data_IF_074188557342
#
_entry.id   IF_074188557342
#
_cell.length_a   1.000
_cell.length_b   1.000
_cell.length_c   1.000
_cell.angle_alpha   90.00
_cell.angle_beta   90.00
_cell.angle_gamma   90.00
#
_symmetry.space_group_name_H-M   'P 1'
#
loop_
_entity.id
_entity.type
_entity.pdbx_description
1 polymer ?
#
# COMPACT_ATOMS: atom_id res chain seq x y z
N UNK A 1 -26.50 -0.89 49.79
CA UNK A 1 -24.69 -0.90 49.89
C UNK A 1 -24.95 -0.60 47.50
N UNK A 2 -23.85 0.98 47.48
CA UNK A 2 -23.72 0.44 45.92
C UNK A 2 -22.16 0.61 45.47
N UNK A 3 -22.20 0.08 44.61
CA UNK A 3 -21.26 -0.58 43.85
C UNK A 3 -20.41 0.74 42.90
N UNK A 4 -20.81 1.55 43.22
CA UNK A 4 -20.28 2.55 42.13
C UNK A 4 -18.67 3.16 42.38
N UNK A 5 -18.29 3.10 43.06
CA UNK A 5 -16.93 3.21 43.59
C UNK A 5 -15.92 1.84 43.57
N UNK A 6 -16.72 0.19 43.08
CA UNK A 6 -16.16 -0.30 42.71
C UNK A 6 -15.95 -0.87 41.10
N UNK A 7 -16.50 -0.09 40.16
CA UNK A 7 -16.77 0.12 38.78
C UNK A 7 -15.58 0.81 38.77
N UNK A 8 -15.73 2.57 38.98
CA UNK A 8 -14.90 3.26 38.71
C UNK A 8 -13.91 3.14 38.63
N UNK A 9 -12.98 1.80 39.46
CA UNK A 9 -11.68 1.11 39.83
C UNK A 9 -11.58 0.60 38.19
N UNK A 10 -12.58 0.26 37.47
CA UNK A 10 -12.28 -0.31 35.85
C UNK A 10 -11.19 1.03 35.41
N UNK A 11 -10.41 0.96 34.85
CA UNK A 11 -9.57 1.65 33.82
C UNK A 11 -10.45 0.96 32.27
N UNK A 12 -10.22 1.58 31.19
CA UNK A 12 -10.86 1.28 30.35
C UNK A 12 -10.33 0.14 29.33
N UNK A 13 -10.74 -0.80 29.11
CA UNK A 13 -10.18 -2.38 29.00
C UNK A 13 -10.76 -3.17 27.79
N UNK A 14 -10.48 -2.97 26.57
CA UNK A 14 -10.90 -3.83 25.39
C UNK A 14 -11.44 -5.08 25.73
N UNK A 15 -12.57 -5.50 25.18
CA UNK A 15 -13.08 -6.83 25.24
C UNK A 15 -11.78 -7.88 24.86
N UNK A 16 -11.80 -8.74 26.13
CA UNK A 16 -11.19 -10.10 26.16
C UNK A 16 -11.28 -10.41 24.71
N UNK A 17 -10.40 -10.92 24.15
CA UNK A 17 -10.13 -11.54 22.90
C UNK A 17 -9.37 -10.54 21.68
N UNK A 18 -9.88 -9.36 21.93
CA UNK A 18 -9.42 -8.62 20.74
C UNK A 18 -8.59 -9.01 20.09
N UNK A 19 -7.09 -8.97 20.49
CA UNK A 19 -5.83 -9.38 20.45
C UNK A 19 -5.90 -10.08 19.32
N UNK A 20 -6.67 -11.29 20.00
CA UNK A 20 -6.66 -12.72 19.22
C UNK A 20 -6.92 -12.23 17.55
N UNK A 21 -8.36 -11.59 17.88
CA UNK A 21 -9.24 -11.11 16.45
C UNK A 21 -8.13 -10.08 15.42
N UNK A 22 -7.51 -9.29 15.75
CA UNK A 22 -6.81 -8.41 15.00
C UNK A 22 -5.78 -8.73 14.90
N UNK A 23 -4.79 -10.35 15.60
CA UNK A 23 -3.66 -10.63 15.28
C UNK A 23 -4.07 -11.65 14.05
N UNK A 24 -5.37 -12.03 14.27
CA UNK A 24 -5.68 -13.48 12.98
C UNK A 24 -6.10 -12.32 12.03
N UNK A 25 -7.06 -11.75 12.03
CA UNK A 25 -7.29 -10.64 10.70
C UNK A 25 -6.10 -10.20 9.99
N UNK A 26 -5.23 -9.51 10.88
CA UNK A 26 -3.91 -9.22 10.35
C UNK A 26 -2.91 -10.70 9.24
N UNK A 27 -3.34 -11.10 10.50
CA UNK A 27 -2.33 -12.35 9.47
C UNK A 27 -2.69 -12.64 8.42
N UNK A 28 -3.99 -12.80 8.56
CA UNK A 28 -5.12 -13.38 6.90
C UNK A 28 -4.59 -12.47 5.71
N UNK A 29 -4.58 -10.97 6.03
CA UNK A 29 -4.03 -10.07 5.16
C UNK A 29 -2.91 -10.17 4.77
N UNK A 30 -1.85 -10.23 5.42
CA UNK A 30 -0.38 -10.27 5.43
C UNK A 30 0.33 -11.75 4.56
N UNK A 31 -0.13 -12.72 5.15
CA UNK A 31 0.32 -14.04 4.75
C UNK A 31 -0.67 -14.80 3.61
N UNK A 32 -0.43 -14.04 2.72
CA UNK A 32 -1.69 -14.26 1.48
C UNK A 32 -0.86 -15.06 0.40
N UNK A 33 0.47 -15.40 0.32
CA UNK A 33 1.81 -16.15 -0.47
C UNK A 33 1.29 -15.53 -2.02
N UNK A 34 0.91 -14.45 -2.01
CA UNK A 34 1.43 -13.92 -3.68
C UNK A 34 1.43 -12.58 -3.33
N UNK A 35 2.38 -11.76 -4.43
CA UNK A 35 2.37 -10.24 -4.45
C UNK A 35 1.23 -9.57 -4.06
N UNK A 36 1.76 -8.31 -3.21
CA UNK A 36 0.43 -7.52 -2.70
C UNK A 36 -0.35 -6.78 -3.86
N UNK A 37 -1.72 -6.77 -3.74
CA UNK A 37 -2.36 -6.18 -4.76
C UNK A 37 -1.71 -5.11 -5.63
N UNK A 38 -1.96 -5.55 -7.01
CA UNK A 38 -1.66 -4.74 -7.74
C UNK A 38 -0.38 -4.06 -8.62
N UNK A 39 0.98 -5.60 -7.77
CA UNK A 39 2.18 -5.29 -7.76
C UNK A 39 2.77 -6.41 -8.32
N UNK A 40 3.97 -6.67 -8.95
CA UNK A 40 4.43 -7.32 -9.53
C UNK A 40 5.58 -7.67 -8.98
N UNK A 41 6.00 -9.39 -8.85
CA UNK A 41 7.32 -9.43 -8.31
C UNK A 41 8.65 -9.32 -9.41
N UNK A 42 9.67 -9.06 -9.08
CA UNK A 42 10.70 -8.74 -10.29
C UNK A 42 12.04 -9.06 -9.75
N UNK A 43 12.46 -9.26 -10.65
CA UNK A 43 14.29 -10.01 -10.36
C UNK A 43 15.26 -9.11 -9.62
N UNK A 44 15.74 -9.71 -8.78
CA UNK A 44 16.67 -8.79 -8.34
C UNK A 44 17.37 -7.51 -8.64
N UNK A 45 17.71 -7.90 -10.31
CA UNK A 45 18.50 -7.26 -11.14
C UNK A 45 18.05 -6.23 -11.63
N UNK A 46 16.94 -6.84 -12.07
CA UNK A 46 16.02 -5.49 -12.17
C UNK A 46 15.11 -4.74 -11.89
N UNK A 47 15.22 -4.70 -9.90
CA UNK A 47 14.77 -3.93 -9.13
C UNK A 47 15.88 -3.01 -8.70
N UNK A 48 17.52 -3.45 -8.48
CA UNK A 48 18.75 -3.03 -8.53
C UNK A 48 19.00 -1.42 -9.80
N UNK A 49 18.65 -1.82 -10.84
CA UNK A 49 19.00 -1.19 -11.65
C UNK A 49 17.76 -0.33 -12.08
N UNK A 50 16.17 -0.49 -11.70
CA UNK A 50 15.32 0.68 -12.13
C UNK A 50 15.24 1.31 -10.92
N UNK A 51 15.27 2.54 -11.14
CA UNK A 51 15.34 3.84 -10.36
C UNK A 51 13.89 4.21 -9.70
N UNK A 52 13.47 4.26 -8.44
CA UNK A 52 12.25 4.21 -7.81
C UNK A 52 11.29 4.49 -8.67
N UNK A 53 11.03 6.24 -9.39
CA UNK A 53 10.74 6.87 -10.17
C UNK A 53 9.60 5.97 -11.27
N UNK A 54 11.06 4.73 -11.89
CA UNK A 54 10.26 4.22 -12.77
C UNK A 54 9.63 3.04 -12.77
N UNK A 55 9.95 2.51 -10.68
CA UNK A 55 9.28 1.41 -10.43
C UNK A 55 7.96 1.39 -9.65
N UNK A 56 7.83 2.85 -9.91
CA UNK A 56 6.24 3.14 -9.37
C UNK A 56 5.02 3.50 -10.63
N UNK A 57 3.91 2.45 -10.48
CA UNK A 57 2.93 3.28 -11.51
C UNK A 57 1.70 3.87 -11.11
N UNK A 58 1.43 5.17 -11.65
CA UNK A 58 0.92 5.82 -11.37
C UNK A 58 -0.32 5.55 -10.83
N UNK A 59 -1.34 4.25 -11.78
CA UNK A 59 -2.70 3.99 -11.16
C UNK A 59 -2.67 3.37 -9.36
N UNK A 60 -1.28 3.27 -8.72
CA UNK A 60 -1.11 2.84 -7.27
C UNK A 60 -1.23 4.11 -6.49
N UNK A 61 -0.93 5.25 -7.20
CA UNK A 61 -0.89 6.64 -6.35
C UNK A 61 -1.96 7.05 -6.62
N UNK A 62 -3.27 7.30 -6.66
CA UNK A 62 -3.98 8.57 -6.75
C UNK A 62 -3.85 9.84 -5.89
N UNK A 63 -3.94 11.00 -6.51
CA UNK A 63 -4.45 12.08 -5.83
C UNK A 63 -5.35 11.99 -4.67
N UNK A 64 -4.92 12.30 -3.35
CA UNK A 64 -6.21 12.26 -2.46
C UNK A 64 -7.32 12.73 -2.52
N UNK A 65 -7.38 14.00 -3.38
CA UNK A 65 -8.00 15.39 -3.51
C UNK A 65 -7.61 15.87 -5.44
N UNK A 66 -8.40 14.58 -6.24
CA UNK A 66 -7.66 15.00 -7.32
C UNK A 66 -9.12 16.04 -8.13
N UNK A 67 -8.11 16.93 -8.54
CA UNK A 67 -9.06 18.19 -9.38
C UNK A 67 -9.67 17.76 -10.77
N UNK A 68 -9.09 16.98 -11.45
CA UNK A 68 -9.75 16.40 -12.84
C UNK A 68 -9.27 14.56 -12.48
N UNK A 69 -10.21 13.81 -13.02
CA UNK A 69 -10.25 12.63 -12.80
C UNK A 69 -9.34 11.89 -13.06
N UNK A 70 -8.49 10.49 -12.53
CA UNK A 70 -7.08 10.18 -13.06
C UNK A 70 -5.81 10.67 -12.64
N UNK A 71 -6.04 11.87 -11.82
CA UNK A 71 -4.86 12.74 -11.30
C UNK A 71 -4.07 11.50 -10.28
N UNK A 72 -3.06 11.49 -10.35
CA UNK A 72 -2.32 10.89 -9.91
C UNK A 72 -0.29 11.95 -9.41
N UNK A 73 -0.53 11.30 -8.15
CA UNK A 73 0.60 11.66 -7.08
C UNK A 73 2.43 11.56 -8.21
N UNK A 74 2.53 10.60 -8.67
CA UNK A 74 3.99 10.25 -9.42
C UNK A 74 3.18 10.08 -10.88
N UNK A 75 4.28 10.61 -11.72
CA UNK A 75 4.31 10.66 -12.58
C UNK A 75 4.40 9.38 -13.80
N UNK A 76 4.08 9.24 -14.98
CA UNK A 76 3.85 7.91 -15.76
C UNK A 76 5.57 7.71 -16.70
N UNK A 77 6.60 7.87 -16.10
CA UNK A 77 7.78 7.74 -16.10
C UNK A 77 8.46 6.93 -17.06
N UNK A 78 7.51 5.26 -16.76
CA UNK A 78 7.97 4.16 -17.29
C UNK A 78 7.41 4.31 -19.23
N UNK A 79 6.10 4.85 -18.71
CA UNK A 79 5.67 4.68 -20.53
C UNK A 79 6.38 6.16 -20.65
N UNK A 80 6.47 7.17 -20.46
CA UNK A 80 7.19 8.00 -21.12
C UNK A 80 8.95 7.36 -21.20
N UNK A 81 9.27 6.55 -20.55
CA UNK A 81 10.97 5.75 -21.17
C UNK A 81 10.29 5.45 -22.09
N UNK A 82 9.81 4.08 -21.85
CA UNK A 82 9.60 3.44 -23.35
C UNK A 82 8.99 4.08 -25.02
N UNK A 83 7.95 5.26 -24.43
CA UNK A 83 7.88 5.97 -25.58
C UNK A 83 9.07 6.25 -26.55
N UNK A 84 10.01 7.18 -25.44
CA UNK A 84 11.19 7.39 -25.76
C UNK A 84 12.27 6.76 -26.07
N UNK A 85 12.12 5.46 -25.76
CA UNK A 85 13.28 4.89 -26.40
C UNK A 85 12.78 4.13 -27.77
N UNK A 86 11.73 3.93 -27.78
CA UNK A 86 10.95 3.35 -29.12
C UNK A 86 11.26 4.50 -30.21
N UNK A 87 10.88 5.67 -30.18
CA UNK A 87 10.58 6.85 -30.98
C UNK A 87 12.30 7.16 -31.48
N UNK A 88 13.19 6.64 -30.73
CA UNK A 88 14.82 6.85 -30.96
C UNK A 88 15.39 5.55 -32.08
N UNK A 89 14.36 4.85 -32.01
CA UNK A 89 14.61 3.42 -33.28
C UNK A 89 14.41 3.82 -34.51
N UNK A 90 13.88 5.01 -34.63
CA UNK A 90 13.64 4.97 -36.42
C UNK A 90 14.40 6.45 -36.78
N UNK A 91 15.38 7.11 -36.38
CA UNK A 91 16.23 8.16 -37.13
C UNK A 91 17.32 7.73 -37.45
#
# INVERSE_FOLDING_TARGET
MSYYAYFTRANFSFPTGIAALVGGLTYLNVFTGRPASLTKEISKGEYTATPTVYLQHPELHPTRLPKVPNMTDVPPALEELMHKAHGKAHH
#
